data_IF_504340134838
#
_entry.id   IF_504340134838
#
_cell.length_a   1.000
_cell.length_b   1.000
_cell.length_c   1.000
_cell.angle_alpha   90.00
_cell.angle_beta   90.00
_cell.angle_gamma   90.00
#
_symmetry.space_group_name_H-M   'P 1'
#
loop_
_entity.id
_entity.type
_entity.pdbx_description
1 polymer ?
#
# COMPACT_ATOMS: atom_id res chain seq x y z
N UNK A 1 20.91 -13.76 -4.65
CA UNK A 1 20.55 -12.37 -4.63
C UNK A 1 19.79 -12.41 -3.66
N UNK A 2 20.36 -11.31 -2.35
CA UNK A 2 19.99 -10.66 -0.86
C UNK A 2 18.61 -10.67 -1.08
N UNK A 3 18.06 -11.31 -0.53
CA UNK A 3 16.10 -11.06 -0.30
C UNK A 3 16.11 -9.75 0.33
N UNK A 4 15.72 -8.69 0.46
CA UNK A 4 15.24 -7.26 1.20
C UNK A 4 14.01 -7.71 1.44
N UNK A 5 14.46 -7.24 2.74
CA UNK A 5 13.56 -6.97 3.69
C UNK A 5 12.66 -5.58 3.70
N UNK A 6 11.84 -5.38 3.82
CA UNK A 6 10.82 -3.88 3.58
C UNK A 6 10.08 -3.79 4.90
N UNK A 7 10.12 -3.12 5.98
CA UNK A 7 9.57 -2.54 6.71
C UNK A 7 8.16 -1.43 6.39
N UNK A 8 7.11 -1.85 6.80
CA UNK A 8 6.08 -0.99 6.74
C UNK A 8 5.71 -0.72 8.46
N UNK A 9 5.74 0.94 8.60
CA UNK A 9 5.47 0.72 10.06
C UNK A 9 4.75 2.36 10.47
N UNK A 10 4.01 1.94 11.23
CA UNK A 10 3.20 3.23 11.71
C UNK A 10 4.34 4.12 12.50
N UNK A 11 4.48 5.52 12.82
CA UNK A 11 4.77 6.62 13.72
C UNK A 11 4.05 7.61 13.58
N UNK A 12 3.82 8.18 14.86
CA UNK A 12 3.16 9.90 14.74
C UNK A 12 4.40 10.63 14.84
N UNK A 13 5.48 10.06 15.53
CA UNK A 13 6.86 10.82 15.28
C UNK A 13 7.75 10.69 14.01
N UNK A 14 8.02 11.59 13.87
CA UNK A 14 9.04 11.50 12.11
C UNK A 14 10.60 10.33 12.40
N UNK A 15 10.73 9.37 11.61
CA UNK A 15 11.89 8.53 12.11
C UNK A 15 12.78 9.18 12.20
N UNK A 16 13.83 8.84 13.19
CA UNK A 16 15.16 9.10 12.58
C UNK A 16 16.10 8.48 12.12
N UNK A 17 16.19 7.63 11.46
CA UNK A 17 16.39 7.09 10.38
C UNK A 17 15.96 7.50 8.83
N UNK A 18 16.53 7.83 7.51
CA UNK A 18 15.74 8.28 6.60
C UNK A 18 14.81 6.94 6.18
N UNK A 19 13.72 7.70 5.96
CA UNK A 19 12.17 6.67 5.79
C UNK A 19 11.21 7.32 4.42
N UNK A 20 10.78 5.99 4.07
CA UNK A 20 9.97 6.75 2.94
C UNK A 20 8.58 7.22 3.52
N UNK A 21 7.73 8.32 3.37
CA UNK A 21 6.68 8.56 3.88
C UNK A 21 5.47 8.34 3.08
N UNK A 22 4.41 7.17 3.63
CA UNK A 22 3.77 6.78 2.48
C UNK A 22 2.59 7.27 2.49
N UNK A 23 2.14 7.29 3.66
CA UNK A 23 1.09 7.80 4.39
C UNK A 23 0.57 8.91 5.42
N UNK A 24 -0.17 9.34 5.89
CA UNK A 24 -0.18 10.31 7.34
C UNK A 24 0.27 9.57 8.18
N UNK A 25 1.18 9.36 8.90
CA UNK A 25 2.06 8.55 10.30
C UNK A 25 2.38 7.38 9.70
N UNK A 26 2.09 6.66 8.46
CA UNK A 26 3.15 5.38 7.97
C UNK A 26 4.45 5.90 6.77
N UNK A 27 5.12 5.02 7.54
CA UNK A 27 6.71 4.85 6.44
C UNK A 27 7.28 3.31 6.33
N UNK A 28 7.79 3.85 5.10
CA UNK A 28 8.33 2.38 4.54
C UNK A 28 10.56 2.67 4.69
N UNK A 29 10.78 1.60 5.07
CA UNK A 29 12.12 1.44 5.35
C UNK A 29 12.88 -0.08 4.92
N UNK A 30 14.06 0.10 4.60
CA UNK A 30 15.16 -0.95 3.74
C UNK A 30 15.93 -1.44 4.78
N UNK A 31 15.89 -0.19 5.85
CA UNK A 31 17.59 0.08 6.73
C UNK A 31 17.24 -0.93 7.53
N UNK A 32 18.26 -2.14 7.82
CA UNK A 32 18.04 -3.66 8.77
C UNK A 32 17.66 -3.00 10.37
N UNK A 33 18.70 -1.48 10.63
CA UNK A 33 18.61 -0.50 11.93
C UNK A 33 17.45 -0.40 12.65
N UNK A 34 16.59 -0.03 11.62
CA UNK A 34 15.21 0.28 11.75
C UNK A 34 14.13 -0.64 11.90
N UNK A 35 14.54 -2.00 11.06
CA UNK A 35 13.73 -3.18 11.10
C UNK A 35 14.03 -3.74 12.81
N UNK A 36 15.21 -3.92 13.15
CA UNK A 36 15.66 -4.38 14.31
C UNK A 36 15.25 -3.86 15.69
N UNK A 37 15.33 -2.08 15.68
CA UNK A 37 14.27 -1.34 16.12
C UNK A 37 12.96 -1.79 16.51
N UNK A 38 12.29 -1.40 15.25
CA UNK A 38 10.55 -1.81 15.21
C UNK A 38 10.08 -3.05 15.65
N UNK A 39 10.97 -4.65 15.78
CA UNK A 39 11.23 -5.87 16.29
C UNK A 39 11.61 -5.77 17.93
N UNK A 40 12.65 -5.03 18.33
CA UNK A 40 12.82 -4.83 19.52
C UNK A 40 11.58 -3.93 20.51
N UNK A 41 10.86 -3.20 20.10
CA UNK A 41 9.77 -2.44 21.17
C UNK A 41 8.85 -3.20 20.59
N UNK A 42 8.20 -3.85 21.54
CA UNK A 42 6.03 -4.41 21.40
C UNK A 42 5.09 -3.25 21.25
N UNK A 43 4.36 -3.76 20.94
CA UNK A 43 3.48 -2.68 20.91
C UNK A 43 3.21 -1.94 19.78
N UNK A 44 4.82 -2.01 18.52
CA UNK A 44 4.58 -1.46 17.57
C UNK A 44 3.36 -2.09 16.44
N UNK A 45 2.94 -0.75 15.06
CA UNK A 45 1.98 -1.41 14.35
C UNK A 45 3.27 -1.80 13.57
N UNK A 46 3.74 -2.81 12.74
CA UNK A 46 4.12 -2.88 11.66
C UNK A 46 3.87 -4.07 10.61
N UNK A 47 4.51 -4.41 9.29
CA UNK A 47 4.60 -5.34 8.82
C UNK A 47 5.97 -5.48 7.76
N UNK A 48 6.19 -6.55 7.75
CA UNK A 48 7.60 -6.93 6.95
C UNK A 48 7.16 -7.63 5.95
N UNK A 49 7.69 -7.48 4.68
CA UNK A 49 7.73 -8.03 3.45
C UNK A 49 9.43 -8.55 2.95
N UNK A 50 9.08 -9.40 1.87
CA UNK A 50 10.35 -10.14 1.56
C UNK A 50 10.15 -9.37 0.12
N UNK A 51 11.21 -8.56 0.35
CA UNK A 51 11.22 -7.87 -1.67
C UNK A 51 9.90 -6.85 -1.81
N UNK A 52 9.47 -6.52 -2.76
CA UNK A 52 8.69 -5.47 -3.40
C UNK A 52 8.50 -5.59 -5.35
N UNK A 53 7.55 -5.40 -5.10
CA UNK A 53 7.26 -5.05 -7.38
C UNK A 53 7.80 -3.54 -7.13
N UNK A 54 8.40 -3.85 -8.38
CA UNK A 54 8.52 -2.65 -8.99
C UNK A 54 8.14 -2.36 -10.58
N UNK A 55 8.00 -1.02 -10.70
CA UNK A 55 7.93 -0.96 -12.19
C UNK A 55 8.66 -0.24 -12.91
N UNK A 56 9.21 -0.51 -14.15
CA UNK A 56 9.67 0.59 -15.48
C UNK A 56 8.72 1.39 -15.44
N UNK A 57 9.74 3.10 -15.68
CA UNK A 57 9.21 3.63 -16.26
C UNK A 57 7.82 3.66 -17.19
N UNK A 58 7.13 4.49 -17.18
CA UNK A 58 5.76 4.72 -17.76
C UNK A 58 4.90 3.15 -17.71
N UNK A 59 5.44 2.06 -17.28
CA UNK A 59 4.79 0.71 -17.27
C UNK A 59 3.57 0.61 -16.34
N UNK A 60 3.35 1.25 -15.57
CA UNK A 60 2.01 1.25 -14.46
C UNK A 60 1.55 2.16 -15.02
N UNK A 61 1.62 2.80 -15.66
CA UNK A 61 0.36 4.05 -16.67
C UNK A 61 0.37 3.34 -17.48
N UNK A 62 1.08 2.32 -18.30
CA UNK A 62 0.68 2.15 -19.42
C UNK A 62 -0.27 0.08 -19.09
N UNK A 63 0.07 -0.18 -17.76
CA UNK A 63 -1.17 -1.74 -17.15
C UNK A 63 -2.45 -0.72 -16.90
N UNK A 64 -2.17 0.10 -16.15
CA UNK A 64 -3.71 1.46 -16.19
C UNK A 64 -4.47 1.28 -17.13
N UNK A 65 -4.08 1.84 -17.84
CA UNK A 65 -4.39 2.20 -19.05
C UNK A 65 -4.85 0.91 -20.56
N UNK A 66 -5.07 -0.14 -19.63
CA UNK A 66 -5.49 -1.07 -20.08
C UNK A 66 -6.86 -2.04 -19.36
N UNK A 67 -6.99 -1.37 -18.19
CA UNK A 67 -7.54 -2.05 -17.08
C UNK A 67 -7.31 -3.13 -16.86
N UNK A 68 -5.92 -3.13 -16.28
CA UNK A 68 -4.93 -3.99 -15.77
C UNK A 68 -4.56 -4.06 -14.19
N UNK A 69 -5.27 -2.95 -13.41
CA UNK A 69 -5.22 -2.61 -12.84
C UNK A 69 -6.48 -1.73 -12.26
N UNK A 70 -6.83 -2.65 -10.84
CA UNK A 70 -7.75 -1.97 -10.19
C UNK A 70 -7.15 -0.32 -8.77
N UNK A 71 -7.53 0.52 -8.64
CA UNK A 71 -6.94 1.91 -7.83
C UNK A 71 -7.83 1.97 -6.58
N UNK A 72 -7.58 1.68 -5.35
CA UNK A 72 -8.35 1.52 -3.98
C UNK A 72 -7.68 3.20 -3.59
N UNK A 73 -8.05 3.86 -2.53
CA UNK A 73 -7.21 4.66 -1.63
C UNK A 73 -6.89 3.62 -0.68
N UNK A 74 -5.09 4.29 -0.06
CA UNK A 74 -5.35 3.49 0.73
C UNK A 74 -5.54 3.96 2.65
N UNK A 75 -5.66 2.98 3.56
CA UNK A 75 -5.39 3.43 5.06
C UNK A 75 -4.35 2.74 5.67
N UNK A 76 -4.32 3.42 6.96
CA UNK A 76 -3.20 2.66 8.13
C UNK A 76 -4.13 1.61 8.62
N UNK A 77 -5.14 1.42 8.76
CA UNK A 77 -6.45 0.21 9.43
C UNK A 77 -6.35 -0.79 7.86
N UNK A 78 -6.30 -0.52 6.65
CA UNK A 78 -6.17 -1.27 5.78
C UNK A 78 -4.87 -2.09 5.88
N UNK A 79 -3.66 -1.36 5.74
CA UNK A 79 -2.30 -1.77 5.67
C UNK A 79 -1.68 -2.58 6.87
N UNK A 80 -2.60 -2.07 8.09
CA UNK A 80 -1.95 -2.86 9.66
C UNK A 80 -3.36 -3.90 9.98
N UNK A 81 -4.79 -4.12 9.00
CA UNK A 81 -5.44 -5.23 9.61
C UNK A 81 -4.53 -6.94 9.77
N UNK A 82 -5.01 -6.82 11.22
CA UNK A 82 -4.27 -7.95 11.30
C UNK A 82 -5.33 -9.44 11.03
N UNK A 83 -6.13 -9.45 10.75
CA UNK A 83 -7.21 -10.67 10.02
C UNK A 83 -7.29 -9.97 8.51
N UNK A 84 -6.38 -10.47 7.60
CA UNK A 84 -6.60 -10.07 6.17
C UNK A 84 -7.61 -11.88 5.52
N UNK A 85 -8.84 -12.22 6.33
CA UNK A 85 -9.12 -13.76 5.30
C UNK A 85 -10.44 -12.26 4.98
N UNK A 86 -10.36 -13.00 3.91
CA UNK A 86 -11.66 -12.15 3.07
C UNK A 86 -11.25 -11.04 2.29
N UNK A 87 -9.93 -10.17 2.83
CA UNK A 87 -9.37 -9.06 2.23
C UNK A 87 -9.68 -8.50 1.08
N UNK A 88 -8.90 -9.29 0.10
CA UNK A 88 -9.02 -9.68 -1.27
C UNK A 88 -10.45 -9.40 -1.91
N UNK A 89 -11.54 -10.48 -1.51
CA UNK A 89 -12.75 -10.24 -2.15
C UNK A 89 -13.64 -9.09 -1.73
N UNK A 90 -13.30 -8.60 -0.53
CA UNK A 90 -13.64 -6.89 0.35
C UNK A 90 -13.42 -6.08 -0.98
N UNK A 91 -12.55 -6.07 -1.01
CA UNK A 91 -11.19 -4.85 -1.89
C UNK A 91 -11.83 -4.73 -3.57
N UNK A 92 -11.91 -6.21 -3.68
CA UNK A 92 -12.32 -6.71 -5.65
C UNK A 92 -13.21 -6.16 -5.77
N UNK A 93 -14.78 -6.39 -5.19
CA UNK A 93 -15.67 -5.99 -4.80
C UNK A 93 -16.07 -4.42 -4.84
N UNK A 94 -15.50 -3.80 -3.91
CA UNK A 94 -15.87 -2.18 -3.14
C UNK A 94 -14.48 -1.35 -5.07
N UNK A 95 -14.01 -2.02 -5.59
CA UNK A 95 -12.84 -1.35 -6.65
C UNK A 95 -14.07 -2.05 -8.33
N UNK A 96 -14.67 -2.82 -8.03
CA UNK A 96 -15.56 -3.12 -9.18
C UNK A 96 -16.78 -2.00 -8.80
N UNK A 97 -17.57 -1.95 -7.95
CA UNK A 97 -18.61 -1.03 -7.63
C UNK A 97 -18.16 0.88 -7.78
N UNK A 98 -16.92 1.00 -7.46
CA UNK A 98 -16.25 2.66 -8.24
C UNK A 98 -15.75 2.73 -9.86
N UNK A 99 -15.57 1.26 -10.13
CA UNK A 99 -15.31 1.41 -11.50
C UNK A 99 -16.57 1.49 -12.41
N UNK A 100 -17.73 1.10 -11.45
CA UNK A 100 -19.12 1.02 -12.60
C UNK A 100 -19.50 2.58 -12.22
N UNK A 101 -19.44 3.31 -10.94
CA UNK A 101 -20.14 3.94 -10.74
C UNK A 101 -19.60 5.32 -11.65
N UNK A 102 -17.90 4.97 -12.09
CA UNK A 102 -17.58 6.38 -12.70
C UNK A 102 -17.97 6.08 -14.13
N UNK A 103 -18.07 4.76 -14.63
CA UNK A 103 -18.61 4.39 -15.93
C UNK A 103 -20.65 5.44 -16.20
N UNK A 104 -21.13 5.08 -15.13
CA UNK A 104 -22.37 6.03 -15.35
C UNK A 104 -22.15 7.42 -15.23
N UNK A 105 -21.39 7.55 -13.93
CA UNK A 105 -21.43 9.36 -14.25
C UNK A 105 -20.61 10.04 -15.31
N UNK A 106 -19.19 9.04 -15.99
CA UNK A 106 -19.18 9.84 -17.28
C UNK A 106 -20.09 9.80 -18.37
N UNK A 107 -21.25 8.82 -18.49
CA UNK A 107 -22.00 8.44 -19.71
C UNK A 107 -23.03 9.62 -19.39
N UNK A 108 -23.44 9.64 -18.21
CA UNK A 108 -24.33 11.03 -17.73
C UNK A 108 -23.44 12.62 -18.06
N UNK A 109 -22.59 12.68 -18.06
CA UNK A 109 -21.72 13.88 -17.83
C UNK A 109 -21.66 14.13 -19.56
N UNK A 110 -21.36 12.95 -20.64
CA UNK A 110 -21.24 13.25 -21.76
C UNK A 110 -22.78 13.52 -22.78
N UNK A 111 -23.92 13.77 -21.81
CA UNK A 111 -24.68 14.04 -22.30
C UNK A 111 -25.52 15.56 -22.08
#
# INVERSE_FOLDING_TARGET
MRETIVALFQSRERPESPAFHVLPDVYLTMQSETVERLLARPGQRFRLYAGFSGWAPLQLQAELARDGWYVLPASADLLFRKDTAGLWSELLAKARGEQALKKILRAVALR
#
